data_IF_848564846981
#
_entry.id   IF_848564846981
#
_cell.length_a   1.000
_cell.length_b   1.000
_cell.length_c   1.000
_cell.angle_alpha   90.00
_cell.angle_beta   90.00
_cell.angle_gamma   90.00
#
_symmetry.space_group_name_H-M   'P 1'
#
loop_
_entity.id
_entity.type
_entity.pdbx_description
1 polymer ?
#
# COMPACT_ATOMS: atom_id res chain seq x y z
N UNK A 1 5.92 3.83 11.83
CA UNK A 1 5.11 4.91 11.11
C UNK A 1 4.95 4.03 9.80
N UNK A 2 3.37 3.81 9.28
CA UNK A 2 3.40 3.26 8.20
C UNK A 2 3.90 3.97 7.13
N UNK A 3 4.53 2.95 5.74
CA UNK A 3 4.79 3.51 4.37
C UNK A 3 4.04 2.46 3.61
N UNK A 4 3.60 3.07 1.86
CA UNK A 4 3.72 2.13 1.69
C UNK A 4 4.98 1.88 0.27
N UNK A 5 5.02 0.62 0.24
CA UNK A 5 5.94 0.13 -0.55
C UNK A 5 5.70 -0.99 -1.38
N UNK A 6 7.03 -0.44 -2.63
CA UNK A 6 6.36 -1.59 -3.71
C UNK A 6 7.70 -2.64 -3.43
N UNK A 7 6.94 -3.91 -3.86
CA UNK A 7 7.87 -5.17 -3.73
C UNK A 7 7.91 -5.82 -5.01
N UNK A 8 9.15 -5.92 -6.09
CA UNK A 8 9.58 -6.82 -7.11
C UNK A 8 10.30 -7.51 -6.71
N UNK A 9 9.97 -8.84 -7.54
CA UNK A 9 10.56 -10.01 -7.53
C UNK A 9 10.47 -10.46 -8.63
N UNK A 10 11.43 -11.74 -9.28
CA UNK A 10 11.47 -12.27 -10.62
C UNK A 10 10.44 -13.27 -11.22
N UNK A 11 9.51 -13.47 -10.27
CA UNK A 11 8.59 -13.97 -10.23
C UNK A 11 7.30 -14.55 -8.93
N UNK A 12 6.10 -15.30 -9.08
CA UNK A 12 5.39 -15.07 -8.50
C UNK A 12 5.64 -15.60 -6.93
N UNK A 13 6.60 -17.08 -6.98
CA UNK A 13 7.09 -17.84 -5.39
C UNK A 13 8.13 -17.18 -5.16
N UNK A 14 9.11 -16.16 -5.76
CA UNK A 14 9.67 -15.94 -5.50
C UNK A 14 9.31 -14.55 -4.27
N UNK A 15 8.37 -13.63 -4.86
CA UNK A 15 7.49 -12.59 -4.02
C UNK A 15 7.04 -13.17 -2.90
N UNK A 16 6.10 -14.19 -3.39
CA UNK A 16 5.83 -15.16 -1.73
C UNK A 16 6.09 -15.53 -0.99
N UNK A 17 7.62 -16.36 -1.16
CA UNK A 17 8.76 -16.75 -0.24
C UNK A 17 9.10 -14.95 0.63
N UNK A 18 9.34 -13.87 -0.17
CA UNK A 18 9.64 -12.91 0.30
C UNK A 18 8.82 -12.21 1.66
N UNK A 19 7.31 -12.68 1.37
CA UNK A 19 6.04 -12.12 2.12
C UNK A 19 5.69 -12.97 2.70
N UNK A 20 6.13 -14.49 3.07
CA UNK A 20 5.39 -15.66 3.85
C UNK A 20 5.79 -14.94 5.28
N UNK A 21 6.62 -14.32 5.62
CA UNK A 21 6.72 -14.03 7.22
C UNK A 21 6.77 -12.60 7.44
N UNK A 22 5.95 -11.92 6.56
CA UNK A 22 6.34 -10.47 6.64
C UNK A 22 4.71 -9.93 7.33
N UNK A 23 5.29 -8.96 8.24
CA UNK A 23 4.01 -7.82 8.50
C UNK A 23 4.06 -6.74 7.38
N UNK A 24 3.20 -7.17 6.28
CA UNK A 24 2.97 -6.67 5.27
C UNK A 24 1.12 -6.80 4.55
N UNK A 25 0.29 -5.43 4.94
CA UNK A 25 -0.74 -5.25 4.64
C UNK A 25 -0.55 -5.13 2.89
N UNK A 26 -1.44 -5.90 2.05
CA UNK A 26 -1.85 -5.69 0.92
C UNK A 26 -3.20 -6.11 0.14
N UNK A 27 -3.83 -5.06 1.43
CA UNK A 27 -5.31 -5.24 1.16
C UNK A 27 -6.34 -6.59 0.96
N UNK A 28 -7.26 -6.24 0.57
CA UNK A 28 -8.56 -7.20 0.83
C UNK A 28 -8.18 -8.02 -1.33
N UNK A 29 -7.54 -7.65 -1.86
CA UNK A 29 -7.41 -7.90 -3.28
C UNK A 29 -5.87 -7.63 -3.71
N UNK A 30 -4.22 -8.62 -3.03
CA UNK A 30 -3.50 -8.37 -3.22
C UNK A 30 -2.88 -8.62 -5.14
N UNK A 31 -3.13 -7.64 -5.63
CA UNK A 31 -2.89 -7.83 -7.32
C UNK A 31 -1.59 -7.57 -7.38
N UNK A 32 -0.36 -8.99 -7.53
CA UNK A 32 0.55 -8.97 -7.92
C UNK A 32 0.34 -8.34 -9.49
N UNK A 33 1.24 -7.46 -10.24
CA UNK A 33 1.28 -6.89 -11.44
C UNK A 33 2.66 -7.29 -12.28
N UNK A 34 2.66 -7.98 -13.38
CA UNK A 34 3.98 -8.12 -14.34
C UNK A 34 4.41 -6.88 -14.80
N UNK A 35 5.76 -6.10 -14.55
CA UNK A 35 6.30 -5.34 -15.43
C UNK A 35 7.29 -5.35 -15.42
N UNK A 36 7.13 -5.35 -16.83
CA UNK A 36 8.54 -5.85 -17.60
C UNK A 36 8.52 -7.69 -17.41
N UNK A 37 9.86 -7.72 -16.79
CA UNK A 37 9.80 -9.12 -16.69
C UNK A 37 10.01 -9.23 -15.19
N UNK A 38 9.42 -8.79 -14.23
CA UNK A 38 9.20 -8.99 -13.02
C UNK A 38 7.62 -8.65 -12.20
N UNK A 39 7.95 -9.07 -11.37
CA UNK A 39 6.49 -9.05 -10.84
C UNK A 39 6.06 -8.35 -9.52
N UNK A 40 5.44 -7.41 -9.27
CA UNK A 40 5.27 -6.40 -8.52
C UNK A 40 4.00 -6.22 -8.02
N UNK A 41 3.98 -6.05 -6.44
CA UNK A 41 2.85 -5.98 -5.61
C UNK A 41 3.24 -4.83 -4.97
N UNK A 42 2.37 -4.15 -4.43
CA UNK A 42 2.06 -3.19 -3.53
C UNK A 42 1.53 -3.53 -2.32
N UNK A 43 2.34 -2.64 -0.98
CA UNK A 43 1.73 -2.69 0.28
C UNK A 43 1.68 -2.57 1.13
N UNK A 44 1.16 -2.09 2.52
CA UNK A 44 1.39 -1.18 3.51
C UNK A 44 2.06 -2.12 4.62
N UNK A 45 3.45 -1.10 5.13
CA UNK A 45 4.58 -1.51 6.32
C UNK A 45 4.91 -0.73 7.58
N UNK A 46 4.92 -1.36 8.49
CA UNK A 46 5.65 -0.33 9.44
C UNK A 46 7.18 -0.12 9.00
N UNK A 47 8.10 0.87 9.54
CA UNK A 47 9.18 0.94 8.92
C UNK A 47 10.26 0.23 9.00
N UNK A 48 9.87 -0.13 10.51
CA UNK A 48 10.92 -1.65 11.28
C UNK A 48 10.46 -2.74 9.86
N UNK A 49 9.36 -2.85 9.85
CA UNK A 49 9.06 -4.04 9.05
C UNK A 49 10.30 -4.13 7.34
N UNK A 50 9.80 -2.88 6.76
CA UNK A 50 10.41 -2.56 5.60
C UNK A 50 12.53 -2.44 6.00
N UNK A 51 12.82 -1.60 6.91
CA UNK A 51 14.11 -2.25 7.18
C UNK A 51 14.64 -4.02 7.25
N UNK A 52 13.53 -4.35 7.91
CA UNK A 52 13.81 -6.28 7.91
C UNK A 52 13.43 -6.88 6.28
N UNK A 53 12.93 -6.52 5.62
CA UNK A 53 12.60 -7.01 4.61
C UNK A 53 13.51 -6.39 3.37
N UNK A 54 14.36 -5.28 3.95
CA UNK A 54 15.60 -4.67 2.77
C UNK A 54 16.66 -5.25 3.12
N UNK A 55 16.82 -5.81 4.79
CA UNK A 55 17.86 -6.52 5.05
C UNK A 55 17.86 -8.30 5.01
N UNK A 56 16.76 -8.70 4.19
CA UNK A 56 16.01 -10.02 3.79
C UNK A 56 16.46 -10.58 2.70
N UNK A 57 16.18 -9.18 1.45
CA UNK A 57 16.50 -8.99 0.71
C UNK A 57 17.62 -9.84 -0.35
N UNK A 58 17.08 -10.56 -0.83
CA UNK A 58 18.11 -11.90 -1.17
C UNK A 58 18.43 -11.21 -3.16
N UNK A 59 19.20 -11.87 -3.54
CA UNK A 59 19.17 -11.30 -5.29
C UNK A 59 18.55 -11.85 -5.82
N UNK A 60 17.50 -10.98 -6.22
CA UNK A 60 16.75 -10.93 -7.25
C UNK A 60 14.86 -10.00 -6.88
N UNK A 61 15.06 -9.65 -5.23
CA UNK A 61 14.09 -8.83 -4.46
C UNK A 61 14.29 -7.12 -4.73
N UNK A 62 13.62 -6.74 -4.93
CA UNK A 62 13.54 -5.04 -4.62
C UNK A 62 12.67 -4.43 -4.46
N UNK A 63 13.21 -3.63 -3.31
CA UNK A 63 11.83 -2.75 -2.43
C UNK A 63 12.03 -1.16 -2.69
N UNK A 64 11.11 -1.22 -2.93
CA UNK A 64 10.86 0.82 -3.29
C UNK A 64 10.07 1.08 -2.68
N UNK A 65 10.23 2.33 -1.16
CA UNK A 65 9.46 3.00 -0.51
C UNK A 65 8.86 3.86 -1.53
N UNK A 66 7.56 3.97 -1.82
CA UNK A 66 6.40 4.93 -2.60
C UNK A 66 6.07 5.84 -1.79
N UNK A 67 5.23 5.90 -0.91
CA UNK A 67 4.92 7.35 -0.48
C UNK A 67 4.80 7.14 1.55
N UNK A 68 4.70 7.96 2.35
CA UNK A 68 4.26 7.89 3.41
C UNK A 68 2.84 7.88 3.53
N UNK A 69 2.20 6.97 4.14
CA UNK A 69 1.03 7.05 4.10
C UNK A 69 0.36 7.01 5.56
N UNK A 70 -0.30 9.01 5.05
CA UNK A 70 -1.01 9.62 6.24
C UNK A 70 -1.85 8.62 7.16
N UNK A 71 -1.39 8.85 8.49
CA UNK A 71 -2.58 8.04 9.58
C UNK A 71 -3.67 8.79 9.23
N UNK A 72 -4.91 7.56 9.36
CA UNK A 72 -5.74 8.03 9.32
C UNK A 72 -6.89 9.54 10.63
N UNK A 73 -5.71 10.30 11.24
CA UNK A 73 -6.09 10.99 11.90
C UNK A 73 -5.74 12.44 10.88
N UNK A 74 -4.25 11.94 10.88
CA UNK A 74 -3.85 13.41 9.84
C UNK A 74 -5.10 12.90 8.84
N UNK A 75 -5.25 11.96 7.72
CA UNK A 75 -6.60 12.59 6.83
C UNK A 75 -7.51 12.63 7.21
N UNK A 76 -8.01 12.38 8.58
CA UNK A 76 -9.18 13.46 8.84
C UNK A 76 -8.69 15.03 8.97
N UNK A 77 -7.78 15.10 9.28
CA UNK A 77 -7.53 16.77 9.48
C UNK A 77 -7.61 17.31 8.03
N UNK A 78 -7.07 16.70 7.09
CA UNK A 78 -7.15 17.39 5.54
C UNK A 78 -8.87 17.28 4.57
N UNK A 79 -9.37 16.70 5.50
CA UNK A 79 -10.55 16.99 5.32
C UNK A 79 -11.23 18.07 5.52
N UNK A 80 -11.34 19.09 4.39
CA UNK A 80 -11.79 20.22 4.90
C UNK A 80 -13.12 20.30 6.00
N UNK A 81 -13.18 21.12 7.33
CA UNK A 81 -14.24 21.19 8.13
C UNK A 81 -15.05 21.42 7.70
N UNK A 82 -15.40 21.85 6.25
CA UNK A 82 -16.84 21.97 5.49
C UNK A 82 -17.70 21.03 5.77
N UNK A 83 -19.00 20.97 6.47
CA UNK A 83 -20.02 20.15 6.43
C UNK A 83 -21.03 20.35 5.47
N UNK A 84 -20.50 18.80 4.52
CA UNK A 84 -21.18 18.98 3.19
C UNK A 84 -22.65 19.10 3.54
N UNK A 85 -23.38 18.55 4.44
CA UNK A 85 -24.93 18.88 4.58
C UNK A 85 -25.27 21.17 5.28
N UNK A 86 -24.29 21.68 5.65
CA UNK A 86 -24.61 22.61 5.45
C UNK A 86 -24.91 23.76 4.31
N UNK A 87 -24.68 23.08 3.40
CA UNK A 87 -25.13 24.06 1.90
C UNK A 87 -26.11 23.15 1.44
N UNK A 88 -26.72 22.26 1.90
CA UNK A 88 -28.06 22.11 1.55
C UNK A 88 -28.15 21.71 0.15
N UNK A 89 -27.29 21.25 -0.24
CA UNK A 89 -27.15 20.27 -1.48
C UNK A 89 -27.28 18.74 -1.19
N UNK A 90 -28.01 17.92 -1.55
CA UNK A 90 -28.30 16.28 -0.89
C UNK A 90 -27.39 16.02 -2.56
N UNK A 91 -25.69 15.21 -1.97
CA UNK A 91 -24.94 14.94 -3.10
C UNK A 91 -26.31 13.61 -3.97
N UNK A 92 -26.25 14.19 -5.49
CA UNK A 92 -26.58 13.24 -6.18
C UNK A 92 -25.78 12.46 -6.82
N UNK A 93 -25.62 11.15 -6.56
CA UNK A 93 -24.96 9.94 -7.47
C UNK A 93 -24.92 8.61 -6.62
N UNK A 94 -24.86 7.61 -7.45
CA UNK A 94 -24.64 6.14 -6.74
C UNK A 94 -23.60 6.48 -5.64
N UNK A 95 -24.09 6.28 -4.51
CA UNK A 95 -22.69 6.41 -3.54
C UNK A 95 -21.90 4.90 -3.74
N UNK A 96 -21.29 4.66 -5.06
CA UNK A 96 -20.35 3.59 -5.18
C UNK A 96 -19.25 4.20 -4.79
N UNK A 97 -18.35 3.34 -3.48
CA UNK A 97 -17.53 3.36 -3.50
C UNK A 97 -16.58 2.35 -4.17
N UNK A 98 -15.46 3.34 -5.12
CA UNK A 98 -14.47 2.44 -6.07
C UNK A 98 -13.00 2.05 -5.32
#
# INVERSE_FOLDING_TARGET
MKRRIRIMAQSKSALRQALADADVDLGCRPLAQIEGERIAAIGVAEEEEIARLVARASTGISIEVLETVPDARSRLGLVSSGNRFLSGELPRGPGKKE
#
